data_IF_399555645346
#
_entry.id   IF_399555645346
#
_cell.length_a   1.000
_cell.length_b   1.000
_cell.length_c   1.000
_cell.angle_alpha   90.00
_cell.angle_beta   90.00
_cell.angle_gamma   90.00
#
_symmetry.space_group_name_H-M   'P 1'
#
loop_
_entity.id
_entity.type
_entity.pdbx_description
1 polymer ?
#
# COMPACT_ATOMS: atom_id res chain seq x y z
N UNK A 1 -6.50 38.23 -6.70
CA UNK A 1 -6.60 38.01 -5.16
C UNK A 1 -7.46 36.86 -4.72
N UNK A 2 -6.81 35.97 -6.01
CA UNK A 2 -8.18 34.79 -4.83
C UNK A 2 -7.33 33.34 -4.16
N UNK A 3 -5.74 33.97 -4.66
CA UNK A 3 -4.61 33.01 -3.58
C UNK A 3 -4.25 33.66 -2.72
N UNK A 4 -4.04 34.66 -2.55
CA UNK A 4 -4.33 34.90 -0.79
C UNK A 4 -5.32 34.52 -0.09
N UNK A 5 -6.68 34.81 -0.10
CA UNK A 5 -7.57 34.34 0.46
C UNK A 5 -7.84 32.82 0.66
N UNK A 6 -7.35 32.63 -0.16
CA UNK A 6 -7.59 31.07 0.04
C UNK A 6 -5.97 30.40 1.00
N UNK A 7 -5.19 30.84 1.09
CA UNK A 7 -4.34 30.76 2.59
C UNK A 7 -4.59 31.36 3.63
N UNK A 8 -5.10 32.24 3.78
CA UNK A 8 -5.76 32.82 5.07
C UNK A 8 -7.36 31.74 5.54
N UNK A 9 -7.66 30.75 4.68
CA UNK A 9 -8.84 30.05 5.11
C UNK A 9 -8.16 29.07 5.35
N UNK A 10 -8.87 28.50 6.62
CA UNK A 10 -8.68 27.18 7.66
C UNK A 10 -8.50 26.57 7.41
N UNK A 11 -7.45 25.21 7.65
CA UNK A 11 -7.08 24.13 6.87
C UNK A 11 -7.50 22.83 6.38
N UNK A 12 -9.08 22.81 6.51
CA UNK A 12 -9.70 22.13 6.11
C UNK A 12 -10.01 22.79 4.75
N UNK A 13 -10.58 23.72 4.58
CA UNK A 13 -10.80 24.05 3.24
C UNK A 13 -9.69 23.90 2.45
N UNK A 14 -8.20 24.54 2.79
CA UNK A 14 -7.17 24.19 2.27
C UNK A 14 -7.01 22.87 1.44
N UNK A 15 -7.33 21.66 2.09
CA UNK A 15 -7.17 20.38 2.08
C UNK A 15 -8.17 19.96 0.33
N UNK A 16 -9.36 20.19 0.99
CA UNK A 16 -10.22 20.58 0.03
C UNK A 16 -10.32 20.96 -1.15
N UNK A 17 -9.74 22.15 -1.05
CA UNK A 17 -9.04 23.36 -2.38
C UNK A 17 -8.08 22.25 -3.36
N UNK A 18 -7.10 22.09 -2.16
CA UNK A 18 -5.75 20.77 -2.87
C UNK A 18 -6.50 19.81 -3.91
N UNK A 19 -7.07 18.78 -2.88
CA UNK A 19 -7.90 17.88 -3.52
C UNK A 19 -8.58 18.00 -5.18
N UNK A 20 -9.41 19.40 -4.82
CA UNK A 20 -10.24 19.94 -5.97
C UNK A 20 -9.06 19.95 -7.05
N UNK A 21 -8.15 20.66 -6.75
CA UNK A 21 -7.15 21.40 -7.79
C UNK A 21 -6.53 19.94 -8.35
N UNK A 22 -6.00 18.72 -7.62
CA UNK A 22 -5.48 17.60 -8.14
C UNK A 22 -6.21 17.05 -9.45
N UNK A 23 -7.34 17.10 -9.06
CA UNK A 23 -8.98 16.65 -10.07
C UNK A 23 -9.62 17.54 -11.02
N UNK A 24 -9.17 18.76 -11.20
CA UNK A 24 -9.35 19.67 -12.19
C UNK A 24 -8.57 19.70 -13.34
N UNK A 25 -7.27 19.81 -12.83
CA UNK A 25 -6.41 20.07 -14.08
C UNK A 25 -5.65 21.58 -14.01
N UNK A 26 -6.30 21.98 -12.77
CA UNK A 26 -5.01 23.54 -12.59
C UNK A 26 -3.76 23.39 -11.94
N UNK A 27 -2.67 23.13 -12.91
CA UNK A 27 -1.26 23.16 -12.44
C UNK A 27 -0.86 23.99 -11.55
N UNK A 28 -0.72 25.66 -11.86
CA UNK A 28 -0.55 26.48 -10.79
C UNK A 28 -1.26 26.32 -9.66
N UNK A 29 -2.52 26.28 -9.27
CA UNK A 29 -3.04 26.02 -8.23
C UNK A 29 -2.53 24.91 -7.45
N UNK A 30 -2.30 23.86 -7.97
CA UNK A 30 -1.84 22.69 -7.64
C UNK A 30 -0.46 23.06 -6.91
N UNK A 31 0.30 23.65 -7.48
CA UNK A 31 1.83 23.83 -6.80
C UNK A 31 1.46 25.05 -5.50
N UNK A 32 0.62 26.04 -6.09
CA UNK A 32 0.46 26.65 -4.98
C UNK A 32 -0.30 26.69 -3.59
N UNK A 33 -0.87 25.42 -3.69
CA UNK A 33 -1.79 24.62 -2.65
C UNK A 33 -0.78 23.82 -1.83
N UNK A 34 0.09 23.18 -2.46
CA UNK A 34 1.19 21.98 -2.25
C UNK A 34 2.15 22.81 -1.47
N UNK A 35 2.80 23.87 -1.61
CA UNK A 35 3.51 24.78 -1.02
C UNK A 35 2.93 25.29 0.72
N UNK A 36 1.84 25.20 0.83
CA UNK A 36 1.38 26.07 2.19
C UNK A 36 0.39 25.04 2.47
N UNK A 37 0.31 24.30 2.16
CA UNK A 37 -0.77 22.67 2.41
C UNK A 37 0.32 22.25 3.93
N UNK A 38 -0.62 21.56 5.02
CA UNK A 38 0.24 21.06 6.08
C UNK A 38 0.34 19.95 5.23
N UNK A 39 1.33 18.72 5.81
CA UNK A 39 1.63 17.56 5.33
C UNK A 39 0.73 16.38 5.29
N UNK A 40 0.10 16.25 6.53
CA UNK A 40 -1.42 15.10 6.27
C UNK A 40 -2.82 15.81 5.46
N UNK A 41 -2.62 17.24 4.68
CA UNK A 41 -3.20 17.38 3.41
C UNK A 41 -3.00 17.01 2.39
N UNK A 42 -1.42 17.25 2.58
CA UNK A 42 -0.89 16.75 0.76
C UNK A 42 -0.63 15.07 0.68
N UNK A 43 -0.70 14.55 1.98
CA UNK A 43 -1.11 12.91 1.80
C UNK A 43 -2.64 12.54 1.96
N UNK A 44 -3.48 13.28 2.44
CA UNK A 44 -4.99 13.00 1.86
C UNK A 44 -5.18 13.55 0.69
N UNK A 45 -4.66 14.29 0.12
CA UNK A 45 -4.85 14.67 -1.46
C UNK A 45 -4.19 13.79 -2.25
N UNK A 46 -3.04 13.04 -1.96
CA UNK A 46 -2.72 12.06 -2.72
C UNK A 46 -3.56 10.84 -3.02
N UNK A 47 -3.93 10.62 -1.30
CA UNK A 47 -4.78 9.31 -1.51
C UNK A 47 -6.34 9.09 -2.39
N UNK A 48 -7.16 10.69 -2.45
CA UNK A 48 -7.97 10.86 -2.92
C UNK A 48 -7.81 11.21 -4.84
N UNK A 49 -6.62 11.68 -4.95
CA UNK A 49 -5.88 11.75 -6.27
C UNK A 49 -5.88 10.29 -6.87
N UNK A 50 -5.06 9.12 -5.91
CA UNK A 50 -5.22 8.25 -6.76
C UNK A 50 -5.95 7.27 -6.71
N UNK A 51 -7.19 7.55 -6.21
CA UNK A 51 -8.29 7.14 -6.48
C UNK A 51 -9.38 7.67 -7.97
N UNK A 52 -8.63 8.19 -8.54
CA UNK A 52 -8.89 9.04 -9.83
C UNK A 52 -8.29 8.39 -10.48
N UNK A 53 -8.43 8.63 -12.28
CA UNK A 53 -7.68 8.01 -12.94
C UNK A 53 -6.33 9.03 -13.53
N UNK A 54 -6.24 10.29 -12.84
CA UNK A 54 -5.35 11.38 -13.25
C UNK A 54 -4.37 11.29 -12.23
N UNK A 55 -3.17 10.29 -12.86
CA UNK A 55 -1.84 10.01 -12.17
C UNK A 55 -1.05 11.24 -12.22
N UNK A 56 -1.22 12.61 -12.73
CA UNK A 56 -0.48 13.08 -13.39
C UNK A 56 -0.36 13.79 -11.93
N UNK A 57 -1.20 14.60 -11.27
CA UNK A 57 -1.48 15.15 -10.26
C UNK A 57 -0.60 14.63 -8.69
N UNK A 58 -1.06 13.41 -8.49
CA UNK A 58 -0.11 12.40 -7.76
C UNK A 58 1.33 12.47 -7.57
N UNK A 59 2.03 12.23 -8.95
CA UNK A 59 3.09 12.06 -9.17
C UNK A 59 4.11 13.73 -9.47
N UNK A 60 3.18 15.08 -9.21
CA UNK A 60 3.39 16.29 -8.61
C UNK A 60 3.83 16.56 -7.49
N UNK A 61 2.70 15.78 -6.68
CA UNK A 61 2.53 15.90 -4.83
C UNK A 61 3.68 15.55 -4.43
N UNK A 62 3.78 14.26 -4.93
CA UNK A 62 5.12 13.24 -4.12
C UNK A 62 6.39 13.56 -4.08
N UNK A 63 6.51 14.59 -5.33
CA UNK A 63 8.09 15.65 -5.50
C UNK A 63 8.03 16.31 -4.32
N UNK A 64 6.94 16.73 -3.86
CA UNK A 64 7.12 17.59 -2.95
C UNK A 64 6.82 17.15 -1.21
N UNK A 65 6.89 15.61 -0.98
CA UNK A 65 6.30 14.91 -0.02
C UNK A 65 8.05 14.36 0.53
N UNK A 66 8.20 14.78 2.13
CA UNK A 66 9.56 14.58 2.52
C UNK A 66 9.38 12.91 2.52
N UNK A 67 10.77 11.99 2.71
CA UNK A 67 11.10 10.72 2.67
C UNK A 67 10.50 10.07 3.40
N UNK A 68 9.99 10.76 4.94
CA UNK A 68 9.61 10.04 5.93
C UNK A 68 8.06 9.96 6.15
N UNK A 69 7.64 10.79 5.24
CA UNK A 69 5.58 10.41 4.77
C UNK A 69 5.45 9.33 3.96
N UNK A 70 6.30 8.75 3.04
CA UNK A 70 6.40 7.80 2.01
C UNK A 70 6.01 6.39 2.69
N UNK A 71 6.24 5.86 3.93
CA UNK A 71 5.93 5.03 4.30
C UNK A 71 4.16 4.92 5.36
N UNK A 72 3.96 6.20 5.40
CA UNK A 72 2.71 6.69 6.12
C UNK A 72 1.86 6.34 5.13
N UNK A 73 1.89 6.86 3.90
CA UNK A 73 1.14 6.92 2.68
C UNK A 73 1.20 5.15 1.90
N UNK A 74 1.80 5.11 1.99
CA UNK A 74 2.42 3.08 1.67
C UNK A 74 1.04 2.58 2.37
N UNK A 75 1.01 2.58 3.65
CA UNK A 75 0.02 1.67 4.33
C UNK A 75 -1.03 2.19 4.19
N UNK A 76 -1.50 3.35 4.04
CA UNK A 76 -2.96 3.87 3.51
C UNK A 76 -3.34 3.67 2.31
N UNK A 77 -2.23 3.94 1.18
CA UNK A 77 -2.66 3.32 -0.03
C UNK A 77 -2.65 1.93 0.06
N UNK A 78 -2.42 0.86 0.47
CA UNK A 78 -2.95 -0.76 0.86
C UNK A 78 -4.21 -0.94 1.44
N UNK A 79 -4.14 -0.03 2.24
CA UNK A 79 -5.51 0.21 3.49
C UNK A 79 -6.61 0.34 2.23
N UNK A 80 -6.61 1.06 1.40
CA UNK A 80 -7.42 1.83 0.55
C UNK A 80 -7.67 0.87 -0.66
N UNK A 81 -6.92 -0.17 -0.41
CA UNK A 81 -6.69 -0.78 -2.29
C UNK A 81 -6.15 -0.27 -3.48
N UNK A 82 -5.24 0.81 -2.87
CA UNK A 82 -5.07 1.62 -4.23
C UNK A 82 -3.48 1.16 -5.15
N UNK A 83 -3.39 0.04 -6.07
CA UNK A 83 -2.86 -0.87 -6.76
C UNK A 83 -1.98 -0.21 -7.56
N UNK A 84 -2.03 0.92 -8.20
CA UNK A 84 -1.08 2.15 -8.85
C UNK A 84 -0.19 3.21 -7.97
N UNK A 85 -1.10 3.52 -6.83
CA UNK A 85 0.10 4.18 -5.88
C UNK A 85 1.30 3.40 -5.34
N UNK A 86 1.07 2.53 -4.70
CA UNK A 86 1.18 1.12 -4.24
C UNK A 86 3.27 0.99 -5.05
N UNK A 87 2.34 0.78 -6.21
CA UNK A 87 3.44 0.23 -7.20
C UNK A 87 4.38 1.87 -7.31
N UNK A 88 3.93 2.65 -7.38
CA UNK A 88 4.63 4.36 -7.67
C UNK A 88 5.35 4.31 -6.02
N UNK A 89 5.55 3.84 -4.96
CA UNK A 89 5.75 3.91 -3.72
C UNK A 89 6.73 2.36 -3.22
N UNK A 90 6.80 1.36 -3.93
CA UNK A 90 7.69 0.27 -3.31
C UNK A 90 8.92 0.73 -3.51
N UNK A 91 9.53 0.85 -4.48
CA UNK A 91 10.60 1.26 -4.69
C UNK A 91 11.36 2.63 -3.54
N UNK A 92 10.57 3.44 -3.42
CA UNK A 92 10.65 4.43 -2.04
C UNK A 92 10.69 4.44 -0.75
N UNK A 93 9.88 2.73 -0.47
CA UNK A 93 9.60 2.66 0.83
C UNK A 93 10.76 1.75 1.65
N UNK A 94 11.29 1.50 2.74
CA UNK A 94 11.94 0.93 3.74
C UNK A 94 11.69 -0.78 3.75
N UNK A 95 12.26 -1.72 3.61
CA UNK A 95 11.68 -3.32 4.21
C UNK A 95 10.46 -3.42 5.20
N UNK A 96 10.81 -2.80 5.99
CA UNK A 96 10.14 -2.83 7.50
C UNK A 96 8.36 -2.37 7.02
N UNK A 97 8.30 -0.84 5.94
CA UNK A 97 6.97 -0.73 5.34
C UNK A 97 6.38 -1.76 4.51
N UNK A 98 7.09 -2.62 3.87
CA UNK A 98 6.93 -3.66 2.67
C UNK A 98 6.21 -4.97 3.42
N UNK A 99 6.61 -5.19 4.87
CA UNK A 99 6.30 -6.04 5.36
C UNK A 99 4.99 -5.92 5.91
N UNK A 100 5.06 -4.72 6.64
CA UNK A 100 3.55 -3.94 7.29
C UNK A 100 2.60 -4.16 5.98
N UNK A 101 3.28 -3.76 5.06
CA UNK A 101 1.80 -3.72 4.16
C UNK A 101 1.66 -5.45 3.33
N UNK A 102 2.53 -5.96 3.28
CA UNK A 102 2.00 -7.25 2.58
C UNK A 102 1.07 -7.64 4.19
N UNK A 103 1.55 -8.11 5.36
CA UNK A 103 0.20 -8.30 5.91
C UNK A 103 -0.82 -7.62 6.08
N UNK A 104 -0.96 -5.95 5.89
CA UNK A 104 -2.20 -5.83 5.78
C UNK A 104 -3.00 -6.26 4.49
N UNK A 105 -2.41 -6.36 3.62
CA UNK A 105 -3.05 -6.66 2.13
C UNK A 105 -2.99 -8.01 2.24
N UNK A 106 -2.80 -8.82 2.54
CA UNK A 106 -3.16 -10.54 3.43
C UNK A 106 -4.16 -10.69 4.11
N UNK A 107 -4.06 -9.86 4.69
CA UNK A 107 -5.28 -10.03 6.04
C UNK A 107 -6.77 -9.51 5.29
N UNK A 108 -6.50 -8.46 4.37
CA UNK A 108 -7.30 -7.72 4.25
C UNK A 108 -7.93 -8.38 2.75
N UNK A 109 -7.42 -9.84 2.13
CA UNK A 109 -7.40 -10.45 1.35
C UNK A 109 -7.28 -9.93 -0.14
N UNK A 110 -6.19 -8.43 -0.20
CA UNK A 110 -6.48 -7.80 -1.43
C UNK A 110 -5.59 -9.10 -2.19
N UNK A 111 -6.06 -9.21 -3.32
CA UNK A 111 -4.84 -9.87 -4.09
C UNK A 111 -3.97 -9.33 -4.85
N UNK A 112 -4.89 -8.27 -5.78
CA UNK A 112 -3.85 -7.06 -6.07
C UNK A 112 -2.95 -6.39 -5.68
N UNK A 113 -3.20 -5.79 -4.78
CA UNK A 113 -1.95 -5.38 -3.68
C UNK A 113 -0.28 -6.34 -3.02
N UNK A 114 -1.33 -7.64 -2.94
CA UNK A 114 -0.18 -8.74 -2.68
C UNK A 114 0.73 -8.88 -4.16
N UNK A 115 0.01 -9.43 -5.23
CA UNK A 115 0.87 -9.42 -6.30
C UNK A 115 1.74 -8.41 -6.85
N UNK A 116 1.34 -7.08 -6.71
CA UNK A 116 3.02 -5.86 -6.48
C UNK A 116 3.40 -5.84 -5.35
N UNK A 117 3.38 -6.40 -4.13
CA UNK A 117 4.10 -5.94 -3.26
C UNK A 117 5.25 -7.65 -3.29
N UNK A 118 4.66 -8.61 -3.61
CA UNK A 118 5.12 -9.80 -4.23
C UNK A 118 6.90 -9.35 -4.35
N UNK A 119 7.17 -8.62 -5.48
CA UNK A 119 8.28 -8.34 -5.88
C UNK A 119 9.46 -8.10 -5.07
N UNK A 120 9.01 -7.49 -3.89
CA UNK A 120 10.01 -6.35 -3.13
C UNK A 120 9.71 -6.97 -2.13
N UNK A 121 8.94 -8.17 -1.33
CA UNK A 121 9.03 -9.05 -0.64
C UNK A 121 10.45 -10.13 -0.72
N UNK A 122 10.45 -10.05 0.85
CA UNK A 122 11.36 -11.32 0.76
C UNK A 122 10.75 -12.85 1.50
N UNK A 123 11.28 -14.24 1.29
CA UNK A 123 10.46 -15.41 2.03
C UNK A 123 10.14 -15.12 3.10
N UNK A 124 10.37 -14.66 4.09
CA UNK A 124 10.15 -14.33 5.75
C UNK A 124 9.02 -13.64 5.92
N UNK A 125 8.74 -12.44 4.85
CA UNK A 125 7.60 -11.58 5.20
C UNK A 125 6.95 -12.12 4.37
N UNK A 126 6.45 -12.91 3.58
CA UNK A 126 5.92 -13.80 2.64
C UNK A 126 5.23 -15.18 3.33
N UNK A 127 6.13 -15.53 4.31
CA UNK A 127 5.73 -16.82 5.31
C UNK A 127 5.02 -16.08 6.44
N UNK A 128 5.04 -15.33 7.17
CA UNK A 128 4.54 -14.18 8.00
C UNK A 128 2.72 -14.05 7.35
N UNK A 129 3.10 -13.27 5.97
CA UNK A 129 2.14 -12.89 5.43
C UNK A 129 0.93 -13.93 5.08
N UNK A 130 1.33 -15.29 4.80
CA UNK A 130 0.72 -16.32 5.07
C UNK A 130 -0.35 -16.83 5.97
N UNK A 131 0.38 -16.96 7.27
CA UNK A 131 -0.24 -16.77 8.34
C UNK A 131 -1.19 -16.19 8.51
N UNK A 132 -1.29 -14.48 8.68
CA UNK A 132 -2.46 -13.69 8.08
C UNK A 132 -3.73 -13.80 7.48
N UNK A 133 -3.04 -14.16 6.14
CA UNK A 133 -3.78 -14.60 4.89
C UNK A 133 -4.97 -15.75 5.63
N UNK A 134 -4.38 -16.81 5.91
CA UNK A 134 -4.67 -17.71 6.57
C UNK A 134 -5.96 -18.08 7.75
N UNK A 135 -5.43 -17.35 8.63
CA UNK A 135 -5.94 -16.78 10.03
C UNK A 135 -7.65 -16.08 9.77
N UNK A 136 -7.36 -15.04 8.54
CA UNK A 136 -8.02 -14.13 7.80
C UNK A 136 -9.48 -15.22 6.84
N UNK A 137 -8.75 -16.37 6.57
CA UNK A 137 -9.63 -16.62 5.53
C UNK A 137 -9.61 -16.70 4.11
N UNK A 138 -8.40 -15.65 3.48
CA UNK A 138 -8.60 -15.30 2.10
C UNK A 138 -7.40 -16.10 1.97
N UNK A 139 -8.06 -17.13 0.95
CA UNK A 139 -8.11 -18.47 0.37
C UNK A 139 -7.01 -18.14 -0.85
N UNK A 140 -7.60 -16.94 -1.68
CA UNK A 140 -6.99 -16.22 -3.11
C UNK A 140 -5.36 -15.80 -2.53
N UNK A 141 -5.34 -14.95 -1.39
CA UNK A 141 -4.68 -14.34 -0.81
C UNK A 141 -2.86 -15.50 -0.95
N UNK A 142 -3.47 -16.09 -0.05
CA UNK A 142 -3.18 -17.67 0.48
C UNK A 142 -2.20 -18.38 -0.86
N UNK A 143 -2.81 -18.41 -1.74
CA UNK A 143 -3.01 -19.36 -3.18
C UNK A 143 -1.35 -18.29 -3.68
N UNK A 144 -1.96 -17.28 -3.93
CA UNK A 144 -0.73 -15.63 -4.35
C UNK A 144 0.51 -16.22 -3.90
N UNK A 145 0.41 -16.11 -2.25
CA UNK A 145 1.79 -16.07 -1.51
C UNK A 145 2.58 -17.41 -1.62
N UNK A 146 1.39 -18.59 -1.37
CA UNK A 146 2.26 -19.64 -1.43
C UNK A 146 3.03 -20.37 -3.13
N UNK A 147 2.48 -19.66 -3.48
CA UNK A 147 2.66 -19.57 -5.38
C UNK A 147 3.92 -18.68 -5.43
N UNK A 148 4.81 -18.37 -5.09
CA UNK A 148 5.92 -17.21 -4.98
C UNK A 148 6.79 -18.49 -3.58
N UNK A 149 6.60 -18.56 -2.79
CA UNK A 149 7.10 -19.16 -1.93
C UNK A 149 8.02 -21.02 -2.37
N UNK A 150 6.83 -21.60 -3.58
CA UNK A 150 6.88 -23.02 -4.07
C UNK A 150 7.95 -22.73 -5.30
N UNK A 151 7.81 -21.65 -5.94
CA UNK A 151 8.85 -20.90 -7.09
C UNK A 151 9.66 -21.29 -6.31
N UNK A 152 10.58 -20.71 -5.24
CA UNK A 152 11.42 -20.49 -4.62
C UNK A 152 12.26 -22.10 -4.19
N UNK A 153 11.10 -22.66 -3.94
CA UNK A 153 11.97 -24.03 -3.41
C UNK A 153 11.57 -24.94 -4.59
N UNK A 154 11.31 -25.07 -6.11
CA UNK A 154 11.45 -25.96 -6.90
C UNK A 154 12.69 -25.26 -8.00
N UNK A 155 13.57 -24.34 -7.89
CA UNK A 155 14.94 -24.45 -8.46
C UNK A 155 16.06 -25.58 -7.38
N UNK A 156 16.05 -25.72 -6.46
CA UNK A 156 16.79 -27.28 -5.92
C UNK A 156 16.18 -28.42 -6.39
N UNK A 157 16.44 -28.51 -8.09
CA UNK A 157 16.60 -29.76 -8.13
C UNK A 157 17.91 -30.40 -7.54
N UNK A 158 18.30 -31.00 -6.16
CA UNK A 158 18.54 -32.15 -6.09
C UNK A 158 18.31 -32.44 -4.36
N UNK A 159 17.62 -33.30 -3.93
CA UNK A 159 18.09 -34.48 -2.83
C UNK A 159 17.07 -34.01 -1.62
N UNK A 160 16.62 -34.59 -1.46
CA UNK A 160 15.72 -34.97 -0.38
C UNK A 160 15.30 -34.06 0.80
N UNK A 161 14.32 -33.83 1.21
CA UNK A 161 13.49 -33.50 2.28
C UNK A 161 12.59 -33.90 2.38
N UNK A 162 11.67 -34.34 2.77
CA UNK A 162 10.33 -35.33 3.46
C UNK A 162 9.92 -34.31 4.35
N UNK A 163 8.73 -33.55 4.12
CA UNK A 163 7.70 -33.24 5.05
C UNK A 163 6.55 -33.70 5.18
N UNK A 164 6.15 -34.22 5.99
CA UNK A 164 4.99 -34.91 6.52
C UNK A 164 3.95 -34.23 6.13
N UNK A 165 2.44 -34.38 5.73
CA UNK A 165 1.20 -33.56 6.18
C UNK A 165 0.72 -33.08 7.41
N UNK A 166 0.94 -32.36 8.30
CA UNK A 166 0.33 -31.94 9.24
C UNK A 166 -0.97 -32.02 9.33
N UNK A 167 -1.37 -32.86 10.07
CA UNK A 167 -2.91 -33.33 10.64
C UNK A 167 -3.68 -32.38 10.85
N UNK A 168 -4.83 -31.99 10.58
CA UNK A 168 -5.77 -31.04 11.21
C UNK A 168 -6.15 -31.08 12.91
N UNK A 169 -5.82 -30.37 13.28
CA UNK A 169 -5.92 -30.48 14.71
C UNK A 169 -7.39 -30.60 15.44
N UNK A 170 -7.24 -32.02 15.83
CA UNK A 170 -9.02 -32.25 16.59
C UNK A 170 -9.37 -31.19 17.88
N UNK A 171 -10.96 -31.28 17.08
CA UNK A 171 -11.67 -29.89 18.14
C UNK A 171 -12.16 -31.18 19.20
N UNK A 172 -11.51 -31.07 20.41
CA UNK A 172 -11.82 -31.48 21.58
C UNK A 172 -12.79 -31.18 22.26
N UNK A 173 -14.33 -31.08 21.90
CA UNK A 173 -14.88 -30.79 22.67
C UNK A 173 -14.70 -31.51 24.23
N UNK A 174 -14.46 -31.12 25.29
CA UNK A 174 -15.04 -31.85 26.31
C UNK A 174 -16.36 -31.64 26.75
N UNK A 175 -16.96 -33.06 27.47
CA UNK A 175 -18.08 -33.50 28.04
C UNK A 175 -19.33 -32.40 27.97
#
# INVERSE_FOLDING_TARGET
>A
MSKIFVVKSDECMQGRALVCSAMSSGPDMLEFLSENSSQDSIEQAILEAASAPRFGAVKTMMQRCDQDSLPSICVRAVMRGLVELVKLLIDKVNVQTVDTSLRIAATQGNAEVVKVLLDASTSSMISSAIDFAETSGHAEAVNLLRKRVGVTETMTQDGVTSVAPTTPSKRARLK
#
